data_IF_512823755948
#
_entry.id   IF_512823755948
#
_cell.length_a   1.000
_cell.length_b   1.000
_cell.length_c   1.000
_cell.angle_alpha   90.00
_cell.angle_beta   90.00
_cell.angle_gamma   90.00
#
_symmetry.space_group_name_H-M   'P 1'
#
loop_
_entity.id
_entity.type
_entity.pdbx_description
1 polymer ?
#
# COMPACT_ATOMS: atom_id res chain seq x y z
N UNK A 1 20.65 -8.74 0.87
CA UNK A 1 19.25 -7.64 1.24
C UNK A 1 19.61 -6.69 -0.19
N UNK A 2 18.74 -6.32 -0.80
CA UNK A 2 19.07 -5.93 -2.30
C UNK A 2 19.23 -4.65 -2.11
N UNK A 3 19.99 -3.26 -2.62
CA UNK A 3 20.23 -2.02 -2.65
C UNK A 3 19.11 -1.18 -2.74
N UNK A 4 17.98 -1.68 -3.43
CA UNK A 4 16.89 -0.84 -3.63
C UNK A 4 15.33 -1.08 -1.92
N UNK A 5 15.76 -2.35 -1.71
CA UNK A 5 15.15 -2.45 -0.25
C UNK A 5 15.70 -1.77 0.55
N UNK A 6 17.11 -1.41 0.69
CA UNK A 6 18.09 -0.50 1.82
C UNK A 6 17.43 0.68 1.71
N UNK A 7 17.23 1.47 0.16
CA UNK A 7 16.81 2.90 -0.09
C UNK A 7 15.32 3.15 0.65
N UNK A 8 13.98 2.13 0.57
CA UNK A 8 12.97 2.38 0.86
C UNK A 8 13.23 2.26 2.41
N UNK A 9 13.79 1.51 2.83
CA UNK A 9 14.23 1.87 4.45
C UNK A 9 14.03 3.08 4.84
N UNK A 10 15.33 3.19 4.05
CA UNK A 10 15.98 5.09 4.55
C UNK A 10 15.22 6.08 4.46
N UNK A 11 14.17 5.92 3.50
CA UNK A 11 13.23 7.44 2.82
C UNK A 11 12.28 7.05 4.26
N UNK A 12 11.66 5.95 4.42
CA UNK A 12 10.66 5.78 5.41
C UNK A 12 11.11 5.99 6.71
N UNK A 13 12.25 5.67 7.12
CA UNK A 13 12.94 6.29 8.27
C UNK A 13 12.58 7.67 8.76
N UNK A 14 13.39 8.62 7.17
CA UNK A 14 13.23 10.07 7.21
C UNK A 14 12.18 10.65 7.30
N UNK A 15 10.73 10.08 6.24
CA UNK A 15 9.26 10.56 6.38
C UNK A 15 8.76 10.39 7.68
N UNK A 16 9.30 9.33 8.18
CA UNK A 16 8.18 8.89 9.36
C UNK A 16 8.99 9.23 10.74
N UNK A 17 10.06 10.44 10.36
CA UNK A 17 10.59 11.23 11.78
C UNK A 17 11.33 10.39 12.60
N UNK A 18 11.79 9.52 12.20
CA UNK A 18 12.98 8.63 12.87
C UNK A 18 12.36 7.41 13.30
N UNK A 19 11.38 7.20 13.32
CA UNK A 19 10.45 6.07 13.92
C UNK A 19 10.99 4.78 12.62
N UNK A 20 11.51 4.17 13.49
CA UNK A 20 11.88 2.71 13.11
C UNK A 20 11.06 1.62 13.62
N UNK A 21 10.35 0.83 12.47
CA UNK A 21 9.74 0.14 12.58
C UNK A 21 10.34 -1.61 13.63
N UNK A 22 10.05 -1.63 15.19
CA UNK A 22 10.25 -2.37 15.65
C UNK A 22 10.37 -4.27 14.96
N UNK A 23 9.10 -4.47 13.74
CA UNK A 23 9.13 -4.56 12.88
C UNK A 23 10.38 -5.04 11.72
N UNK A 24 11.16 -5.94 11.55
CA UNK A 24 12.46 -5.79 10.12
C UNK A 24 11.78 -5.97 9.36
N UNK A 25 12.85 -5.17 8.26
CA UNK A 25 12.20 -4.91 6.66
C UNK A 25 11.62 -5.85 5.92
N UNK A 26 11.98 -7.48 6.08
CA UNK A 26 11.31 -8.41 5.44
C UNK A 26 9.14 -7.93 6.23
N UNK A 27 9.58 -8.39 7.76
CA UNK A 27 7.94 -7.98 8.35
C UNK A 27 6.85 -6.90 7.66
N UNK A 28 7.98 -6.26 7.42
CA UNK A 28 7.62 -5.04 6.92
C UNK A 28 6.34 -4.67 5.07
N UNK A 29 7.70 -5.64 4.26
CA UNK A 29 7.37 -5.63 3.13
C UNK A 29 6.19 -7.39 3.10
N UNK A 30 6.27 -8.25 4.02
CA UNK A 30 5.33 -9.13 4.33
C UNK A 30 3.74 -8.47 4.17
N UNK A 31 3.94 -7.26 5.29
CA UNK A 31 2.94 -6.29 5.68
C UNK A 31 1.90 -5.43 4.85
N UNK A 32 3.15 -4.79 4.11
CA UNK A 32 2.75 -4.15 2.52
C UNK A 32 1.88 -4.82 1.79
N UNK A 33 2.35 -6.41 1.40
CA UNK A 33 1.91 -7.15 0.56
C UNK A 33 0.62 -7.64 0.65
N UNK A 34 0.57 -7.98 2.54
CA UNK A 34 -1.04 -8.66 2.22
C UNK A 34 -1.92 -7.33 2.42
N UNK A 35 -1.30 -6.25 2.66
CA UNK A 35 -2.65 -4.80 3.06
C UNK A 35 -2.66 -4.55 0.91
N UNK A 36 -1.94 -4.56 0.43
CA UNK A 36 -2.09 -4.53 -0.73
C UNK A 36 -3.45 -5.37 -1.89
N UNK A 37 -2.95 -6.20 -1.44
CA UNK A 37 -4.27 -7.71 -1.58
C UNK A 37 -5.30 -7.29 -1.10
N UNK A 38 -5.39 -6.92 0.17
CA UNK A 38 -6.69 -6.74 0.66
C UNK A 38 -7.18 -5.31 0.21
N UNK A 39 -6.58 -4.74 -0.07
CA UNK A 39 -7.46 -3.27 -0.44
C UNK A 39 -7.81 -3.86 -1.80
N UNK A 40 -7.24 -4.44 -2.88
CA UNK A 40 -7.35 -5.09 -4.33
C UNK A 40 -8.65 -5.89 -4.35
N UNK A 41 -8.44 -6.70 -3.41
CA UNK A 41 -9.88 -7.54 -3.42
C UNK A 41 -10.90 -6.99 -2.73
N UNK A 42 -11.23 -5.84 -1.95
CA UNK A 42 -12.02 -5.04 -1.91
C UNK A 42 -12.44 -4.37 -2.59
N UNK A 43 -11.45 -3.77 -3.24
CA UNK A 43 -11.62 -3.13 -4.55
C UNK A 43 -12.42 -3.48 -5.58
N UNK A 44 -12.48 -4.99 -5.77
CA UNK A 44 -12.67 -5.61 -7.18
C UNK A 44 -13.88 -5.79 -7.28
N UNK A 45 -15.18 -6.27 -6.52
CA UNK A 45 -16.59 -5.98 -6.68
C UNK A 45 -17.08 -4.57 -7.19
N UNK A 46 -16.18 -3.45 -7.31
CA UNK A 46 -16.56 -1.91 -7.45
C UNK A 46 -16.11 -1.57 -8.63
N UNK A 47 -15.05 -2.76 -9.44
CA UNK A 47 -14.18 -2.60 -10.56
C UNK A 47 -14.90 -3.56 -11.74
N UNK A 48 -15.79 -2.40 -12.59
CA UNK A 48 -16.30 -3.07 -13.90
C UNK A 48 -15.19 -3.25 -14.98
N UNK A 49 -15.28 -4.55 -15.69
CA UNK A 49 -14.33 -4.49 -17.25
C UNK A 49 -14.14 -3.43 -17.97
N UNK A 50 -15.21 -2.71 -18.27
CA UNK A 50 -15.42 -1.53 -19.03
C UNK A 50 -14.74 -0.10 -18.20
N UNK A 51 -14.60 0.13 -17.54
CA UNK A 51 -13.90 1.21 -16.58
C UNK A 51 -12.60 1.76 -16.95
N UNK A 52 -12.49 3.08 -17.11
CA UNK A 52 -11.31 3.57 -17.33
C UNK A 52 -10.32 3.23 -16.46
N UNK A 53 -9.06 3.16 -16.89
CA UNK A 53 -8.01 2.72 -16.38
C UNK A 53 -8.16 4.13 -14.76
N UNK A 54 -8.18 5.32 -14.93
CA UNK A 54 -8.27 6.25 -14.43
C UNK A 54 -9.38 5.93 -13.56
N UNK A 55 -10.19 5.08 -13.27
CA UNK A 55 -11.35 4.90 -12.05
C UNK A 55 -10.64 3.81 -11.40
N UNK A 56 -10.04 3.25 -11.64
CA UNK A 56 -9.21 2.15 -10.78
C UNK A 56 -8.52 2.91 -9.29
N UNK A 57 -7.45 3.66 -9.40
CA UNK A 57 -7.11 4.96 -8.39
C UNK A 57 -8.48 5.55 -7.53
N UNK A 58 -9.32 5.91 -8.11
CA UNK A 58 -10.64 6.03 -7.68
C UNK A 58 -11.13 5.08 -6.66
N UNK A 59 -11.31 4.15 -7.05
CA UNK A 59 -11.73 3.08 -6.53
C UNK A 59 -11.33 2.25 -5.17
N UNK A 60 -10.06 2.20 -5.48
CA UNK A 60 -9.33 1.69 -4.60
C UNK A 60 -9.26 3.07 -3.25
N UNK A 61 -9.06 4.58 -3.53
CA UNK A 61 -9.02 5.65 -2.65
C UNK A 61 -10.09 5.29 -1.57
N UNK A 62 -11.29 5.13 -2.22
CA UNK A 62 -12.85 5.26 -1.60
C UNK A 62 -12.73 3.84 -0.80
N UNK A 63 -12.40 2.58 -1.16
CA UNK A 63 -12.71 1.42 -0.87
C UNK A 63 -11.32 1.30 0.76
N UNK A 64 -10.16 2.00 0.48
CA UNK A 64 -8.86 1.59 1.02
C UNK A 64 -8.80 2.57 2.93
N UNK A 65 -9.76 3.45 2.85
CA UNK A 65 -10.47 4.53 4.04
C UNK A 65 -11.55 4.55 4.25
N UNK A 66 -12.55 3.92 5.03
CA UNK A 66 -14.13 4.20 5.37
C UNK A 66 -14.13 5.34 5.69
N UNK A 67 -13.18 6.53 6.00
CA UNK A 67 -13.63 7.95 5.74
C UNK A 67 -13.67 8.73 4.84
N UNK A 68 -13.61 7.82 3.72
CA UNK A 68 -13.36 8.89 2.44
C UNK A 68 -15.15 8.92 1.39
N UNK A 69 -16.20 8.16 2.32
CA UNK A 69 -17.18 8.15 1.83
C UNK A 69 -18.23 9.96 1.95
#
# INVERSE_FOLDING_TARGET
MSEEIARLVGISVRELHGIESRAGAEAVAREVVRLNKAVRDLARPALHFSDQPADFPAALLRNADPAND
#
